data_IF_708528656106
#
_entry.id   IF_708528656106
#
_cell.length_a   1.000
_cell.length_b   1.000
_cell.length_c   1.000
_cell.angle_alpha   90.00
_cell.angle_beta   90.00
_cell.angle_gamma   90.00
#
_symmetry.space_group_name_H-M   'P 1'
#
loop_
_entity.id
_entity.type
_entity.pdbx_description
1 polymer ?
#
# COMPACT_ATOMS: atom_id res chain seq x y z
N UNK A 1 39.43 -9.35 -46.38
CA UNK A 1 37.87 -10.19 -45.91
C UNK A 1 38.21 -10.66 -44.31
N UNK A 2 37.54 -9.61 -43.33
CA UNK A 2 37.71 -9.45 -41.80
C UNK A 2 37.49 -8.48 -41.15
N UNK A 3 36.49 -7.61 -41.25
CA UNK A 3 36.34 -7.20 -40.72
C UNK A 3 34.66 -6.81 -40.57
N UNK A 4 33.84 -7.54 -41.08
CA UNK A 4 32.20 -7.31 -41.03
C UNK A 4 31.94 -8.74 -40.02
N UNK A 5 32.76 -9.01 -39.45
CA UNK A 5 32.40 -10.49 -38.48
C UNK A 5 32.54 -9.50 -37.04
N UNK A 6 33.62 -8.59 -36.90
CA UNK A 6 33.60 -8.26 -35.94
C UNK A 6 32.42 -7.04 -35.49
N UNK A 7 31.38 -6.71 -36.05
CA UNK A 7 30.70 -5.64 -35.48
C UNK A 7 29.14 -6.71 -35.99
N UNK A 8 29.25 -7.77 -36.36
CA UNK A 8 28.38 -9.04 -36.03
C UNK A 8 28.26 -9.34 -34.85
N UNK A 9 29.65 -9.90 -34.02
CA UNK A 9 29.68 -10.03 -32.66
C UNK A 9 29.25 -9.03 -31.76
N UNK A 10 29.40 -7.91 -32.00
CA UNK A 10 29.64 -6.47 -31.38
C UNK A 10 27.82 -6.17 -31.27
N UNK A 11 26.90 -6.39 -32.00
CA UNK A 11 25.70 -6.27 -32.77
C UNK A 11 24.60 -7.23 -31.48
N UNK A 12 25.68 -8.93 -31.69
CA UNK A 12 25.33 -9.74 -30.90
C UNK A 12 25.22 -9.63 -29.18
N UNK A 13 26.37 -9.27 -28.50
CA UNK A 13 26.95 -8.84 -27.71
C UNK A 13 26.07 -7.26 -27.08
N UNK A 14 26.08 -7.00 -27.76
CA UNK A 14 24.94 -5.70 -27.52
C UNK A 14 23.31 -6.03 -27.26
N UNK A 15 23.20 -6.90 -28.06
CA UNK A 15 21.85 -7.80 -27.63
C UNK A 15 21.97 -8.98 -26.90
N UNK A 16 22.90 -9.58 -26.04
CA UNK A 16 23.41 -10.95 -24.84
C UNK A 16 24.07 -10.21 -23.76
N UNK A 17 24.29 -8.98 -23.03
CA UNK A 17 24.38 -8.52 -22.24
C UNK A 17 23.25 -8.12 -21.26
N UNK A 18 22.85 -9.04 -21.02
CA UNK A 18 21.71 -9.59 -20.00
C UNK A 18 20.17 -8.11 -19.86
N UNK A 19 18.90 -8.99 -20.33
CA UNK A 19 18.16 -8.76 -18.93
C UNK A 19 18.72 -9.24 -17.97
N UNK A 20 19.48 -8.58 -17.24
CA UNK A 20 19.70 -8.19 -15.91
C UNK A 20 18.55 -8.72 -15.37
N UNK A 21 17.58 -9.74 -14.37
CA UNK A 21 16.64 -10.20 -13.85
C UNK A 21 16.41 -8.30 -12.76
N UNK A 22 15.71 -7.89 -13.02
CA UNK A 22 15.54 -6.61 -12.72
C UNK A 22 14.70 -6.79 -11.49
N UNK A 23 15.72 -6.79 -10.44
CA UNK A 23 14.86 -7.21 -8.75
C UNK A 23 15.40 -5.47 -8.45
N UNK A 24 14.19 -5.49 -7.24
CA UNK A 24 14.21 -3.87 -6.71
C UNK A 24 13.53 -2.87 -7.27
N UNK A 25 12.84 -1.66 -6.82
CA UNK A 25 12.04 -0.72 -7.15
C UNK A 25 12.32 -0.48 -8.81
N UNK A 26 11.40 -0.08 -9.30
CA UNK A 26 11.08 0.30 -10.44
C UNK A 26 12.03 1.50 -10.56
N UNK A 27 12.89 1.48 -11.90
CA UNK A 27 13.63 2.78 -12.98
C UNK A 27 12.65 3.46 -12.84
N UNK A 28 12.76 5.37 -13.21
CA UNK A 28 12.73 6.23 -13.78
C UNK A 28 11.72 5.31 -15.54
N UNK A 29 12.66 4.86 -15.90
CA UNK A 29 11.68 4.73 -17.30
C UNK A 29 11.08 3.30 -17.06
N UNK A 30 11.07 2.72 -16.46
CA UNK A 30 10.02 1.81 -16.21
C UNK A 30 8.68 2.16 -15.48
N UNK A 31 8.83 2.90 -14.71
CA UNK A 31 8.03 3.45 -13.76
C UNK A 31 7.17 4.50 -14.88
N UNK A 32 7.39 5.03 -15.84
CA UNK A 32 7.16 6.01 -17.11
C UNK A 32 7.02 5.06 -18.13
N UNK A 33 7.52 3.71 -18.51
CA UNK A 33 6.36 2.99 -19.34
C UNK A 33 5.26 2.27 -18.61
N UNK A 34 5.02 1.88 -17.39
CA UNK A 34 3.92 1.54 -16.62
C UNK A 34 2.89 2.75 -16.88
N UNK A 35 3.15 3.93 -16.68
CA UNK A 35 2.33 5.18 -16.79
C UNK A 35 1.56 5.19 -17.54
N UNK A 36 1.99 4.90 -19.08
CA UNK A 36 2.26 4.95 -20.21
C UNK A 36 1.29 4.11 -20.61
N UNK A 37 1.33 2.72 -20.33
CA UNK A 37 0.44 1.52 -20.36
C UNK A 37 -0.54 0.70 -19.26
N UNK A 38 -0.14 1.40 -18.00
CA UNK A 38 -1.39 0.77 -17.39
C UNK A 38 -2.75 1.26 -17.35
N UNK A 39 -3.46 0.56 -17.15
CA UNK A 39 -4.97 0.76 -17.32
C UNK A 39 -5.86 -0.05 -18.49
N UNK A 40 -4.87 -0.35 -19.41
CA UNK A 40 -5.45 -1.05 -20.84
C UNK A 40 -6.04 -2.26 -20.61
N UNK A 41 -5.79 -3.16 -19.35
CA UNK A 41 -6.41 -4.16 -19.44
C UNK A 41 -7.49 -4.13 -18.43
N UNK A 42 -8.78 -4.44 -18.84
CA UNK A 42 -9.70 -4.77 -17.83
C UNK A 42 -9.98 -6.18 -17.15
N UNK A 43 -10.68 -6.29 -16.10
CA UNK A 43 -11.51 -7.07 -16.14
C UNK A 43 -12.94 -7.51 -16.46
N UNK A 44 -13.60 -8.50 -16.18
CA UNK A 44 -14.95 -9.11 -16.76
C UNK A 44 -15.82 -7.60 -15.57
N UNK A 45 -16.82 -7.04 -16.53
CA UNK A 45 -17.21 -5.72 -15.95
C UNK A 45 -18.82 -6.46 -14.90
N UNK A 46 -18.80 -6.45 -13.36
CA UNK A 46 -19.86 -7.16 -12.94
C UNK A 46 -21.29 -6.66 -12.74
N UNK A 47 -22.06 -7.23 -12.23
CA UNK A 47 -23.20 -6.31 -12.40
C UNK A 47 -23.68 -6.28 -10.48
N UNK A 48 -24.31 -5.69 -10.02
CA UNK A 48 -24.81 -4.84 -8.97
C UNK A 48 -24.76 -6.90 -8.30
N UNK A 49 -25.10 -7.56 -8.64
CA UNK A 49 -25.05 -8.50 -7.52
C UNK A 49 -23.30 -9.13 -7.91
N UNK A 50 -23.33 -9.98 -6.25
CA UNK A 50 -21.58 -10.88 -6.48
C UNK A 50 -22.07 -11.85 -7.24
N UNK A 51 -20.69 -11.72 -8.53
CA UNK A 51 -20.30 -12.87 -9.59
C UNK A 51 -18.73 -13.15 -9.50
N UNK A 52 -19.38 -14.59 -9.69
CA UNK A 52 -17.58 -14.99 -9.75
C UNK A 52 -16.77 -14.54 -11.12
N UNK A 53 -15.63 -13.91 -10.79
CA UNK A 53 -14.96 -12.64 -11.91
C UNK A 53 -14.12 -14.03 -12.22
N UNK A 54 -14.13 -13.97 -13.77
CA UNK A 54 -12.94 -15.08 -14.01
C UNK A 54 -11.89 -14.25 -14.35
N UNK A 55 -10.82 -14.04 -13.57
CA UNK A 55 -9.46 -13.73 -13.56
C UNK A 55 -8.08 -14.04 -14.26
N UNK A 56 -8.45 -14.97 -15.49
CA UNK A 56 -7.30 -15.77 -15.81
C UNK A 56 -6.22 -15.08 -16.97
N UNK A 57 -5.32 -14.95 -16.34
CA UNK A 57 -4.27 -15.11 -17.07
C UNK A 57 -3.94 -12.97 -17.03
N UNK A 58 -5.11 -12.63 -15.83
CA UNK A 58 -4.95 -11.34 -15.76
C UNK A 58 -3.86 -10.85 -14.08
N UNK A 59 -4.29 -9.59 -14.20
CA UNK A 59 -3.54 -9.02 -13.25
C UNK A 59 -3.70 -9.22 -12.00
N UNK A 60 -4.80 -10.41 -11.35
CA UNK A 60 -5.14 -10.49 -9.94
C UNK A 60 -4.93 -11.65 -9.49
N UNK A 61 -4.22 -12.12 -8.99
CA UNK A 61 -3.88 -13.23 -7.63
C UNK A 61 -3.69 -13.36 -6.51
N UNK A 62 -3.76 -14.21 -5.77
CA UNK A 62 -3.58 -14.85 -4.44
C UNK A 62 -2.48 -15.31 -4.27
N UNK A 63 -2.04 -14.17 -2.68
CA UNK A 63 -0.88 -14.73 -1.78
C UNK A 63 -1.10 -15.43 -0.80
N UNK A 64 -0.35 -16.62 -0.52
CA UNK A 64 -0.59 -18.08 0.14
C UNK A 64 0.26 -17.97 1.14
N UNK A 65 0.14 -18.33 2.49
CA UNK A 65 1.20 -19.03 3.10
C UNK A 65 1.31 -20.21 3.32
N UNK A 66 2.32 -20.76 3.32
CA UNK A 66 2.69 -21.90 3.61
C UNK A 66 2.42 -22.54 4.76
N UNK A 67 1.89 -21.75 5.45
CA UNK A 67 1.19 -22.16 6.84
C UNK A 67 0.00 -21.59 7.04
N UNK A 68 -0.36 -22.82 7.82
CA UNK A 68 -2.04 -22.74 8.07
C UNK A 68 -3.37 -22.34 6.75
N UNK A 69 -2.40 -22.67 5.58
CA UNK A 69 -3.90 -21.72 4.28
C UNK A 69 -4.03 -20.58 4.45
N UNK A 70 -3.83 -19.89 5.29
CA UNK A 70 -4.01 -18.36 4.91
C UNK A 70 -3.60 -17.55 3.80
N UNK A 71 -4.60 -17.03 2.90
CA UNK A 71 -4.50 -16.73 1.47
C UNK A 71 -5.16 -15.39 2.00
N UNK A 72 -4.55 -14.30 0.84
CA UNK A 72 -4.81 -13.17 0.40
C UNK A 72 -5.27 -12.52 -1.14
N UNK A 73 -6.31 -11.90 -1.34
CA UNK A 73 -6.16 -11.21 -2.48
C UNK A 73 -5.05 -10.40 -2.62
N UNK A 74 -4.41 -10.99 -3.89
CA UNK A 74 -3.14 -10.02 -4.39
C UNK A 74 -3.52 -9.22 -5.57
N UNK A 75 -2.97 -8.32 -5.90
CA UNK A 75 -3.01 -6.98 -7.57
C UNK A 75 -1.77 -6.67 -7.60
N UNK A 76 -1.49 -7.22 -8.82
CA UNK A 76 -0.25 -6.96 -9.55
C UNK A 76 -0.43 -5.39 -10.10
N UNK A 77 0.76 -4.13 -9.26
CA UNK A 77 0.22 -3.26 -9.74
C UNK A 77 1.80 -2.60 -10.63
N UNK A 78 2.89 -3.59 -11.02
CA UNK A 78 3.60 -3.11 -11.94
C UNK A 78 4.30 -4.43 -12.45
N UNK A 79 5.21 -4.51 -13.20
CA UNK A 79 5.69 -5.42 -13.97
C UNK A 79 6.44 -6.59 -13.15
N UNK A 80 6.48 -6.55 -11.28
CA UNK A 80 7.08 -7.25 -10.62
C UNK A 80 6.89 -7.13 -9.34
N UNK A 81 5.39 -6.29 -9.29
CA UNK A 81 5.54 -5.47 -7.48
C UNK A 81 3.62 -6.26 -7.38
N UNK A 82 3.39 -6.79 -6.13
CA UNK A 82 2.05 -7.33 -5.91
C UNK A 82 1.49 -5.92 -4.80
N UNK A 83 0.31 -6.12 -4.67
CA UNK A 83 -0.28 -5.33 -3.50
C UNK A 83 -1.20 -6.32 -3.21
N UNK A 84 -1.00 -6.69 -1.83
CA UNK A 84 -1.41 -7.49 -1.13
C UNK A 84 -1.37 -6.82 0.25
N UNK A 85 -2.17 -8.30 1.48
CA UNK A 85 -2.28 -7.49 2.94
C UNK A 85 -1.32 -8.09 3.68
N UNK A 86 -1.06 -8.06 4.73
CA UNK A 86 -0.62 -9.22 5.74
C UNK A 86 -1.57 -9.96 6.25
N UNK A 87 -2.23 -10.02 6.58
CA UNK A 87 -2.70 -11.19 7.30
C UNK A 87 -2.96 -12.70 6.70
N UNK A 88 -2.19 -12.93 5.76
CA UNK A 88 -1.43 -14.27 4.89
C UNK A 88 -0.05 -14.34 6.19
N UNK A 89 0.71 -13.13 6.33
CA UNK A 89 1.82 -14.03 7.48
C UNK A 89 1.51 -13.59 8.60
N UNK A 90 0.98 -12.26 9.09
CA UNK A 90 0.35 -12.18 10.56
C UNK A 90 -0.89 -12.53 10.88
N UNK A 91 -1.13 -12.88 11.72
CA UNK A 91 -2.25 -12.99 12.99
C UNK A 91 -3.14 -11.59 13.17
N UNK A 92 -4.34 -11.18 13.43
CA UNK A 92 -5.38 -10.22 13.75
C UNK A 92 -3.99 -9.04 15.08
N UNK A 93 -3.74 -10.36 15.89
CA UNK A 93 -2.59 -10.19 17.26
C UNK A 93 -1.24 -9.48 17.22
N UNK A 94 -1.08 -9.15 15.39
CA UNK A 94 0.78 -8.87 15.15
C UNK A 94 1.34 -10.24 15.41
N UNK A 95 1.09 -11.54 15.21
CA UNK A 95 2.04 -12.64 15.95
C UNK A 95 2.20 -13.28 14.47
N UNK A 96 3.69 -13.70 14.23
CA UNK A 96 3.87 -14.35 13.13
C UNK A 96 3.25 -15.74 12.91
N UNK A 97 2.73 -15.94 11.49
CA UNK A 97 2.06 -17.13 11.63
C UNK A 97 2.89 -18.10 11.54
N UNK A 98 4.52 -18.19 10.86
CA UNK A 98 4.62 -19.15 10.02
C UNK A 98 5.50 -20.03 11.48
N UNK A 99 6.04 -19.25 12.74
CA UNK A 99 6.70 -19.85 14.04
C UNK A 99 5.56 -19.15 15.59
N UNK A 100 4.89 -18.55 15.10
CA UNK A 100 3.82 -18.11 16.48
C UNK A 100 4.77 -17.00 17.48
N UNK A 101 5.86 -16.42 16.97
CA UNK A 101 6.19 -15.16 17.50
C UNK A 101 5.39 -13.90 17.66
N UNK A 102 6.13 -13.43 18.71
CA UNK A 102 5.40 -11.76 18.66
C UNK A 102 6.11 -10.67 17.53
N UNK A 103 5.56 -10.21 16.88
CA UNK A 103 5.84 -9.00 16.10
C UNK A 103 5.67 -7.72 16.90
N UNK A 104 6.67 -6.85 16.88
CA UNK A 104 6.46 -5.81 16.69
C UNK A 104 7.35 -4.88 15.78
N UNK A 105 6.64 -3.62 15.22
CA UNK A 105 6.80 -2.86 14.54
C UNK A 105 8.28 -2.16 15.03
N UNK A 106 9.24 -1.97 14.21
CA UNK A 106 11.03 -1.02 14.27
C UNK A 106 10.24 0.13 13.75
N UNK A 107 9.75 0.97 14.11
CA UNK A 107 9.10 2.55 14.20
C UNK A 107 9.79 3.63 14.33
N UNK A 108 11.09 3.57 13.73
CA UNK A 108 12.14 4.41 13.68
C UNK A 108 12.14 5.90 12.79
N UNK A 109 12.61 6.97 13.28
CA UNK A 109 12.38 8.14 12.72
C UNK A 109 10.80 7.83 11.96
N UNK A 110 11.34 8.73 11.03
CA UNK A 110 10.04 8.97 9.82
C UNK A 110 9.48 8.10 9.10
N UNK A 111 10.22 6.55 9.11
CA UNK A 111 9.61 5.63 8.40
C UNK A 111 8.20 4.68 8.88
N UNK A 112 6.91 4.94 8.22
CA UNK A 112 6.27 4.50 8.51
C UNK A 112 5.82 3.18 7.47
N UNK A 113 6.42 2.80 6.91
CA UNK A 113 6.53 1.07 5.87
C UNK A 113 8.03 0.19 7.18
N UNK A 114 7.96 -1.21 6.74
CA UNK A 114 9.11 -1.58 7.19
C UNK A 114 9.03 -3.19 6.36
N UNK A 115 10.42 -3.65 6.26
CA UNK A 115 10.13 -4.61 5.75
C UNK A 115 10.20 -5.70 6.33
N UNK A 116 9.79 -7.10 5.62
CA UNK A 116 9.58 -8.41 6.07
C UNK A 116 10.39 -8.93 6.05
N UNK A 117 11.28 -9.67 6.53
CA UNK A 117 11.65 -10.46 7.46
C UNK A 117 12.40 -11.69 6.26
N UNK A 118 13.40 -12.35 5.65
CA UNK A 118 14.08 -12.72 4.56
C UNK A 118 13.13 -14.19 5.30
N UNK A 119 13.08 -15.04 5.60
CA UNK A 119 12.42 -16.09 6.51
C UNK A 119 11.40 -16.45 6.26
N UNK A 120 10.33 -14.86 6.69
CA UNK A 120 8.88 -14.66 6.30
C UNK A 120 8.82 -14.53 4.97
N UNK A 121 9.29 -14.09 3.85
CA UNK A 121 9.06 -13.99 2.57
C UNK A 121 9.27 -14.95 1.94
N UNK A 122 9.89 -15.83 2.54
CA UNK A 122 10.92 -17.18 2.00
C UNK A 122 9.09 -18.10 2.07
N UNK A 123 8.37 -17.95 2.94
CA UNK A 123 6.97 -18.95 3.06
C UNK A 123 5.91 -17.81 2.44
N UNK A 124 5.91 -16.76 1.70
CA UNK A 124 4.98 -16.99 0.65
C UNK A 124 4.80 -17.11 -0.74
N UNK A 125 4.04 -17.51 -1.20
CA UNK A 125 3.68 -17.68 -2.98
C UNK A 125 2.79 -17.14 -3.42
N UNK A 126 2.80 -16.82 -4.33
CA UNK A 126 2.22 -15.99 -5.50
C UNK A 126 1.33 -16.69 -6.61
N UNK A 127 0.27 -16.47 -6.70
CA UNK A 127 -0.36 -17.96 -7.46
C UNK A 127 -1.63 -17.41 -7.91
N UNK A 128 -1.27 -17.27 -9.30
CA UNK A 128 -2.52 -16.92 -10.50
C UNK A 128 -3.57 -18.11 -10.37
N UNK A 129 -4.85 -17.44 -9.87
CA UNK A 129 -6.40 -17.93 -9.62
C UNK A 129 -6.87 -18.87 -10.24
N UNK A 130 -6.57 -19.03 -11.79
CA UNK A 130 -6.41 -20.54 -12.69
C UNK A 130 -5.51 -21.76 -12.06
N UNK A 131 -4.87 -21.66 -11.10
CA UNK A 131 -4.41 -22.68 -10.52
C UNK A 131 -4.85 -23.28 -9.42
N UNK A 132 -6.24 -23.69 -9.21
CA UNK A 132 -6.68 -24.21 -7.92
C UNK A 132 -5.57 -25.13 -7.51
N UNK A 133 -4.92 -25.69 -6.54
CA UNK A 133 -4.41 -26.73 -5.90
C UNK A 133 -5.11 -28.16 -6.00
N UNK A 134 -4.85 -28.65 -7.31
CA UNK A 134 -5.43 -29.94 -7.86
C UNK A 134 -4.11 -31.07 -7.87
N UNK A 135 -4.11 -32.13 -7.56
CA UNK A 135 -2.92 -32.78 -7.60
C UNK A 135 -2.30 -32.78 -9.25
N UNK A 136 -2.85 -32.74 -9.88
CA UNK A 136 -3.00 -33.12 -11.72
C UNK A 136 -2.64 -31.60 -12.14
N UNK A 137 -2.72 -30.31 -11.64
CA UNK A 137 -2.95 -29.43 -12.07
C UNK A 137 -1.29 -29.21 -12.22
N UNK A 138 -0.69 -28.93 -13.66
CA UNK A 138 0.24 -28.03 -14.14
C UNK A 138 0.84 -26.59 -14.20
N UNK A 139 1.13 -26.44 -12.88
CA UNK A 139 0.81 -24.68 -12.03
C UNK A 139 2.11 -24.22 -12.33
N UNK A 140 3.20 -25.03 -12.33
CA UNK A 140 4.83 -24.50 -12.44
C UNK A 140 5.09 -23.14 -12.90
N UNK A 141 4.23 -22.83 -13.87
CA UNK A 141 4.31 -21.33 -15.14
C UNK A 141 3.05 -20.22 -14.39
N UNK A 142 2.67 -20.91 -13.10
CA UNK A 142 1.66 -19.70 -13.18
C UNK A 142 1.52 -19.35 -10.97
N UNK A 143 2.65 -19.74 -10.85
CA UNK A 143 3.32 -18.64 -10.08
C UNK A 143 4.58 -18.14 -9.52
N UNK A 144 4.79 -17.30 -8.91
CA UNK A 144 5.79 -15.84 -8.70
C UNK A 144 6.31 -16.32 -7.61
N UNK A 145 7.76 -16.15 -7.14
CA UNK A 145 8.28 -16.43 -6.50
C UNK A 145 8.77 -15.19 -5.44
N UNK A 146 8.44 -14.36 -4.23
CA UNK A 146 8.47 -13.88 -3.55
C UNK A 146 10.04 -13.77 -3.64
N UNK A 147 10.83 -11.98 -3.10
CA UNK A 147 11.96 -12.23 -3.09
C UNK A 147 11.88 -10.77 -2.37
N UNK A 148 10.89 -9.97 -2.06
CA UNK A 148 11.05 -8.99 -0.85
C UNK A 148 9.70 -8.97 -0.43
N UNK A 149 9.50 -7.93 0.61
CA UNK A 149 8.10 -7.70 0.96
C UNK A 149 8.27 -6.54 1.98
N UNK A 150 7.13 -5.85 1.88
CA UNK A 150 7.14 -4.16 3.20
C UNK A 150 5.87 -4.18 3.33
N UNK A 151 5.65 -3.78 4.74
CA UNK A 151 4.21 -3.96 5.27
C UNK A 151 4.12 -2.29 5.08
N UNK A 152 3.15 -1.73 4.50
CA UNK A 152 2.88 -0.39 4.43
C UNK A 152 2.01 0.48 4.92
N UNK A 153 2.71 1.75 6.04
CA UNK A 153 2.05 1.87 7.21
C UNK A 153 1.47 1.11 8.29
N UNK A 154 2.66 0.38 8.77
CA UNK A 154 2.19 -0.52 9.63
C UNK A 154 2.76 0.34 10.90
N UNK A 155 3.57 1.80 10.87
CA UNK A 155 4.19 2.47 11.55
C UNK A 155 2.85 3.56 11.66
N UNK A 156 2.32 3.85 11.14
CA UNK A 156 1.51 4.45 11.01
C UNK A 156 0.09 4.38 12.50
N UNK A 157 0.03 5.13 13.03
CA UNK A 157 -0.76 5.20 14.29
C UNK A 157 -1.94 4.79 14.15
N UNK A 158 -2.91 5.10 12.73
CA UNK A 158 -4.06 4.42 12.81
C UNK A 158 -4.10 3.06 12.25
N UNK A 159 -3.08 2.44 11.72
CA UNK A 159 -2.89 1.16 11.18
C UNK A 159 -2.85 0.45 12.78
N UNK A 160 -1.76 0.47 13.40
CA UNK A 160 -1.54 -0.11 14.54
C UNK A 160 -2.63 -0.32 15.55
N UNK A 161 -3.46 1.24 15.65
CA UNK A 161 -4.60 1.14 16.78
C UNK A 161 -5.66 -0.04 16.21
N UNK A 162 -6.08 -0.27 14.59
CA UNK A 162 -6.77 -0.91 14.34
C UNK A 162 -6.13 -2.26 13.55
N UNK A 163 -5.66 -2.60 13.96
CA UNK A 163 -4.78 -3.93 13.22
C UNK A 163 -5.56 -5.43 12.99
N UNK A 164 -6.06 -5.33 14.58
CA UNK A 164 -7.19 -6.48 15.10
C UNK A 164 -8.47 -6.76 13.79
N UNK A 165 -8.45 -5.26 13.03
CA UNK A 165 -9.55 -5.46 12.31
C UNK A 165 -9.21 -4.93 10.92
N UNK A 166 -8.04 -4.69 10.93
CA UNK A 166 -7.31 -3.97 9.05
C UNK A 166 -6.21 -4.59 9.23
N UNK A 167 -5.92 -5.17 8.54
CA UNK A 167 -4.09 -5.54 8.31
C UNK A 167 -3.19 -4.82 7.80
N UNK A 168 -2.00 -4.64 7.43
CA UNK A 168 -1.37 -3.82 7.02
C UNK A 168 -1.51 -4.08 5.45
N UNK A 169 -1.63 -2.92 4.37
CA UNK A 169 -1.41 -3.41 3.60
C UNK A 169 0.68 -3.77 3.06
N UNK A 170 0.51 -4.43 2.24
CA UNK A 170 2.31 -5.14 1.98
C UNK A 170 1.89 -5.22 0.30
N UNK A 171 3.22 -4.31 -0.08
CA UNK A 171 3.99 -4.74 -1.22
C UNK A 171 5.24 -6.07 -1.50
N UNK A 172 5.30 -7.21 -2.21
CA UNK A 172 5.83 -8.14 -2.31
C UNK A 172 6.20 -7.55 -3.86
N UNK A 173 7.30 -8.16 -3.82
CA UNK A 173 8.39 -8.56 -4.94
C UNK A 173 8.76 -9.30 -5.68
N UNK A 174 8.45 -9.45 -6.56
CA UNK A 174 8.70 -10.78 -7.19
C UNK A 174 10.06 -11.04 -8.39
N UNK A 175 10.36 -12.42 -8.80
CA UNK A 175 11.78 -12.52 -9.50
C UNK A 175 11.10 -12.60 -10.77
N UNK A 176 9.92 -12.97 -11.10
CA UNK A 176 8.89 -13.37 -12.23
C UNK A 176 8.57 -12.00 -12.62
N UNK A 177 9.00 -11.34 -14.36
CA UNK A 177 8.12 -10.43 -14.63
C UNK A 177 7.08 -10.57 -15.74
N UNK A 178 5.80 -9.92 -15.61
CA UNK A 178 4.93 -9.71 -15.70
C UNK A 178 5.01 -8.76 -17.11
N UNK A 179 4.69 -9.25 -18.39
CA UNK A 179 4.63 -8.09 -19.13
C UNK A 179 3.18 -7.48 -19.94
N UNK A 180 1.99 -8.05 -19.13
CA UNK A 180 0.84 -7.32 -19.51
C UNK A 180 0.85 -6.14 -19.14
N UNK A 181 -0.18 -5.52 -19.38
CA UNK A 181 -0.85 -4.22 -18.27
C UNK A 181 -0.97 -4.83 -17.20
N UNK A 182 -1.15 -3.88 -15.95
CA UNK A 182 -1.10 -3.87 -14.98
C UNK A 182 -2.34 -2.77 -14.71
N UNK A 183 -3.26 -2.75 -13.69
CA UNK A 183 -4.22 -1.33 -13.52
C UNK A 183 -3.14 -0.50 -13.11
N UNK A 184 -3.63 0.66 -13.20
CA UNK A 184 -2.95 1.94 -13.01
C UNK A 184 -3.30 2.38 -11.47
N UNK A 185 -2.94 2.95 -10.40
CA UNK A 185 -2.68 3.63 -9.09
C UNK A 185 -3.28 4.82 -9.70
N UNK A 186 -4.70 5.20 -8.83
CA UNK A 186 -5.61 6.27 -9.27
C UNK A 186 -5.41 7.03 -7.58
N UNK A 187 -4.48 7.92 -7.17
CA UNK A 187 -4.46 9.05 -5.91
C UNK A 187 -5.50 10.26 -6.41
N UNK A 188 -6.09 10.14 -7.08
CA UNK A 188 -7.14 11.73 -7.34
C UNK A 188 -8.37 11.51 -6.69
N UNK A 189 -8.70 12.69 -6.01
CA UNK A 189 -10.53 12.78 -5.57
C UNK A 189 -11.40 13.25 -6.73
N UNK A 190 -10.85 13.63 -7.67
CA UNK A 190 -11.42 14.80 -8.15
C UNK A 190 -12.57 14.36 -9.26
N UNK A 191 -12.95 12.80 -9.53
CA UNK A 191 -14.19 12.39 -9.68
C UNK A 191 -13.79 10.59 -10.30
N UNK A 192 -14.42 9.76 -9.50
CA UNK A 192 -14.54 8.60 -9.95
C UNK A 192 -15.36 8.11 -10.97
N UNK A 193 -15.02 7.51 -11.94
CA UNK A 193 -15.91 6.62 -12.73
C UNK A 193 -16.43 5.86 -12.37
N UNK A 194 -17.00 4.67 -13.29
CA UNK A 194 -17.62 3.78 -12.78
C UNK A 194 -16.91 2.64 -12.21
N UNK A 195 -17.66 2.21 -10.54
CA UNK A 195 -16.64 1.83 -9.46
C UNK A 195 -17.07 0.69 -9.14
N UNK A 196 -15.88 -0.61 -9.71
CA UNK A 196 -15.90 -2.00 -9.21
C UNK A 196 -14.97 -2.48 -7.89
N UNK A 197 -15.93 -3.52 -6.84
CA UNK A 197 -14.62 -4.26 -6.18
C UNK A 197 -14.75 -5.42 -6.30
N UNK A 198 -13.43 -6.02 -6.97
CA UNK A 198 -12.95 -7.30 -6.74
C UNK A 198 -12.72 -7.76 -5.64
N UNK A 199 -13.03 -8.71 -4.65
CA UNK A 199 -12.76 -9.25 -3.52
C UNK A 199 -12.26 -10.88 -3.77
N UNK A 200 -11.23 -11.62 -2.72
CA UNK A 200 -11.10 -12.33 -2.85
C UNK A 200 -11.55 -13.36 -1.48
N UNK A 201 -12.21 -14.62 -2.13
CA UNK A 201 -13.18 -15.50 -1.00
C UNK A 201 -12.33 -17.03 -0.68
N UNK A 202 -12.00 -17.02 0.44
CA UNK A 202 -11.68 -18.58 0.29
C UNK A 202 -12.41 -19.57 -0.17
N UNK A 203 -11.94 -20.26 -0.97
CA UNK A 203 -12.97 -21.69 -1.69
C UNK A 203 -13.86 -21.13 -2.84
N UNK A 204 -13.75 -19.86 -2.96
CA UNK A 204 -14.60 -19.51 -4.42
C UNK A 204 -14.06 -18.34 -5.09
N UNK A 205 -12.47 -17.95 -4.87
CA UNK A 205 -12.16 -17.12 -5.83
C UNK A 205 -12.09 -15.22 -5.92
N UNK A 206 -12.29 -15.33 -7.04
CA UNK A 206 -12.13 -13.27 -6.70
C UNK A 206 -14.34 -13.46 -7.17
N UNK A 207 -14.68 -12.50 -6.58
CA UNK A 207 -15.99 -12.37 -6.32
C UNK A 207 -15.94 -10.41 -7.05
N UNK A 208 -16.43 -10.24 -8.13
CA UNK A 208 -16.52 -8.95 -8.46
C UNK A 208 -18.41 -8.20 -8.43
N UNK A 209 -18.60 -7.41 -8.19
CA UNK A 209 -19.29 -6.05 -7.82
C UNK A 209 -19.05 -4.86 -8.37
N UNK A 210 -20.38 -4.47 -9.21
CA UNK A 210 -20.52 -2.88 -8.91
C UNK A 210 -21.07 -2.35 -7.59
N UNK A 211 -20.44 -1.34 -7.49
CA UNK A 211 -20.32 -0.62 -5.88
C UNK A 211 -20.50 0.87 -5.99
N UNK A 212 -21.06 1.87 -5.61
CA UNK A 212 -21.22 3.09 -5.60
C UNK A 212 -20.09 3.43 -3.96
N UNK A 213 -19.35 4.51 -4.01
CA UNK A 213 -18.65 5.34 -3.26
C UNK A 213 -19.37 5.80 -2.66
N UNK A 214 -19.42 5.50 -1.44
CA UNK A 214 -20.65 6.26 -0.08
C UNK A 214 -19.89 7.79 0.74
N UNK A 215 -18.43 7.02 0.87
CA UNK A 215 -17.75 8.42 1.84
C UNK A 215 -16.18 8.30 1.34
N UNK A 216 -16.01 9.42 1.59
CA UNK A 216 -14.31 9.56 1.33
C UNK A 216 -13.56 10.04 2.10
N UNK A 217 -12.63 9.57 2.98
CA UNK A 217 -11.78 9.80 3.99
C UNK A 217 -10.79 10.18 4.25
N UNK A 218 -9.85 10.36 4.26
CA UNK A 218 -7.66 10.72 4.38
C UNK A 218 -7.61 9.31 3.74
N UNK A 219 -7.48 8.20 4.60
CA UNK A 219 -7.19 6.98 4.48
C UNK A 219 -8.06 6.13 3.86
N UNK A 220 -8.96 6.32 3.81
CA UNK A 220 -9.92 5.41 3.53
C UNK A 220 -11.16 5.50 2.53
N UNK A 221 -11.71 4.75 1.87
CA UNK A 221 -13.00 4.70 1.08
C UNK A 221 -14.15 3.87 1.53
N UNK A 222 -15.24 4.05 1.48
CA UNK A 222 -16.42 3.61 1.86
C UNK A 222 -17.23 3.21 0.77
N UNK A 223 -17.81 2.29 0.26
CA UNK A 223 -18.48 1.91 -0.47
C UNK A 223 -19.92 0.77 0.12
N UNK A 224 -20.79 0.88 -0.97
CA UNK A 224 -22.16 -0.11 -0.68
C UNK A 224 -21.52 -1.36 -0.23
N UNK A 225 -22.01 -1.44 0.62
CA UNK A 225 -21.91 -2.95 1.51
C UNK A 225 -22.83 -3.89 0.69
N UNK A 226 -22.31 -4.98 0.78
CA UNK A 226 -23.22 -6.72 0.79
C UNK A 226 -22.88 -7.09 1.37
N UNK A 227 -24.07 -8.44 1.89
CA UNK A 227 -24.47 -9.09 2.74
C UNK A 227 -23.83 -10.68 1.96
N UNK A 228 -22.79 -11.15 2.66
CA UNK A 228 -22.54 -12.75 2.15
C UNK A 228 -21.72 -13.27 3.80
N UNK A 229 -21.90 -14.44 3.81
CA UNK A 229 -21.59 -15.23 4.93
C UNK A 229 -20.16 -16.28 4.56
N UNK A 230 -19.21 -15.68 3.51
CA UNK A 230 -17.92 -15.91 2.75
C UNK A 230 -16.85 -14.84 3.75
N UNK A 231 -15.65 -15.66 3.83
CA UNK A 231 -14.39 -14.97 4.58
C UNK A 231 -13.82 -14.20 3.93
N UNK A 232 -13.76 -12.90 3.86
CA UNK A 232 -13.16 -11.65 2.82
C UNK A 232 -11.51 -11.71 2.92
N UNK A 233 -10.66 -11.87 1.98
CA UNK A 233 -9.03 -11.89 2.27
C UNK A 233 -8.59 -10.43 1.50
N UNK A 234 -9.03 -10.06 1.06
CA UNK A 234 -9.01 -8.62 0.51
C UNK A 234 -9.36 -8.64 -0.84
N UNK A 235 -8.52 -7.59 -1.78
CA UNK A 235 -8.61 -7.16 -3.27
C UNK A 235 -8.79 -5.78 -3.25
N UNK A 236 -8.96 -5.36 -4.73
CA UNK A 236 -8.99 -4.12 -5.21
C UNK A 236 -10.24 -3.32 -5.45
N UNK A 237 -10.53 -2.29 -4.88
CA UNK A 237 -11.39 -1.01 -5.20
C UNK A 237 -10.70 -1.22 -6.70
N UNK A 238 -11.84 -1.06 -7.85
CA UNK A 238 -11.29 -0.65 -9.32
C UNK A 238 -12.80 1.20 -9.61
N UNK A 239 -11.60 1.94 -9.88
CA UNK A 239 -12.14 3.00 -11.00
C UNK A 239 -11.95 2.64 -12.47
N UNK A 240 -13.46 2.70 -13.24
CA UNK A 240 -12.76 2.97 -14.55
C UNK A 240 -13.51 3.91 -15.05
N UNK A 241 -12.29 4.49 -15.73
CA UNK A 241 -12.70 5.88 -16.40
C UNK A 241 -12.10 6.28 -17.79
N UNK A 242 -12.86 6.54 -18.16
CA UNK A 242 -12.51 6.59 -19.92
C UNK A 242 -11.65 5.34 -20.84
N UNK A 243 -12.54 4.64 -20.28
CA UNK A 243 -11.87 2.99 -20.48
C UNK A 243 -10.64 2.59 -19.35
N UNK A 244 -10.20 3.07 -18.83
CA UNK A 244 -8.76 3.17 -17.88
C UNK A 244 -9.30 2.61 -16.87
N UNK A 245 -8.76 1.68 -16.56
CA UNK A 245 -8.56 1.03 -15.07
C UNK A 245 -7.86 0.97 -14.29
N UNK A 246 -8.28 1.36 -12.98
CA UNK A 246 -7.31 1.88 -11.78
C UNK A 246 -7.54 1.55 -10.52
N UNK A 247 -6.51 1.07 -9.49
CA UNK A 247 -7.27 0.93 -8.26
C UNK A 247 -7.04 2.16 -7.62
N UNK A 248 -7.99 2.11 -6.41
CA UNK A 248 -8.26 3.45 -6.43
C UNK A 248 -8.21 3.22 -4.21
N UNK A 249 -8.27 1.65 -4.18
CA UNK A 249 -8.48 1.56 -2.70
C UNK A 249 -8.03 0.14 -2.47
N UNK A 250 -8.35 -0.61 -1.72
CA UNK A 250 -7.19 -1.90 -1.37
C UNK A 250 -8.36 -2.37 -0.08
N UNK A 251 -9.00 -3.52 -0.22
CA UNK A 251 -9.46 -4.36 0.80
C UNK A 251 -8.37 -4.64 1.82
N UNK A 252 -8.17 -4.32 3.36
CA UNK A 252 -7.51 -4.77 4.25
C UNK A 252 -8.01 -5.57 5.23
N UNK A 253 -9.18 -5.60 5.29
CA UNK A 253 -10.38 -6.22 6.30
C UNK A 253 -9.86 -7.71 6.26
N UNK A 254 -9.40 -8.37 7.62
CA UNK A 254 -9.50 -9.59 7.42
C UNK A 254 -10.37 -10.55 8.56
N UNK A 255 -11.24 -9.62 8.73
CA UNK A 255 -12.29 -10.54 9.80
C UNK A 255 -13.71 -10.13 9.26
N UNK A 256 -14.82 -11.29 9.17
CA UNK A 256 -15.97 -11.06 9.34
C UNK A 256 -16.18 -9.52 9.82
N UNK A 257 -16.64 -8.73 8.74
CA UNK A 257 -17.40 -7.40 9.35
C UNK A 257 -18.73 -7.79 8.66
N UNK A 258 -19.41 -7.91 10.00
CA UNK A 258 -21.03 -8.59 9.97
C UNK A 258 -21.81 -8.23 8.77
N UNK A 259 -23.10 -7.57 9.38
CA UNK A 259 -24.42 -7.17 8.50
C UNK A 259 -24.05 -5.71 8.03
N UNK A 260 -23.01 -5.12 8.28
CA UNK A 260 -22.60 -3.66 7.53
C UNK A 260 -23.17 -3.27 6.14
N UNK A 261 -23.65 -1.91 6.53
CA UNK A 261 -24.20 -1.57 4.75
C UNK A 261 -23.47 -0.99 4.01
N UNK A 262 -21.85 -0.92 4.91
CA UNK A 262 -20.94 -0.63 4.01
C UNK A 262 -19.23 -1.18 3.90
N UNK A 263 -18.91 -1.19 2.90
CA UNK A 263 -17.47 -1.92 3.06
C UNK A 263 -16.24 -0.95 2.81
N UNK A 264 -15.24 -1.52 3.55
CA UNK A 264 -14.53 -0.35 3.66
C UNK A 264 -13.00 -0.66 3.35
N UNK A 265 -12.11 0.21 2.32
CA UNK A 265 -10.62 0.21 1.76
C UNK A 265 -9.83 0.95 2.59
N UNK A 266 -8.57 0.88 2.20
CA UNK A 266 -7.77 2.00 2.49
C UNK A 266 -7.63 2.58 1.01
N UNK A 267 -7.14 3.85 1.01
CA UNK A 267 -7.10 4.59 -0.31
C UNK A 267 -5.83 4.33 -0.91
N UNK A 268 -5.48 4.42 -2.08
CA UNK A 268 -4.27 4.56 -2.77
C UNK A 268 -3.11 5.67 -2.40
N UNK A 269 -4.66 6.43 -2.64
CA UNK A 269 -3.95 7.51 -2.48
C UNK A 269 -2.90 8.26 -0.88
N UNK A 270 -3.18 7.60 0.14
CA UNK A 270 -2.75 7.58 1.29
C UNK A 270 -1.91 6.68 1.19
N UNK A 271 -1.52 5.25 0.29
CA UNK A 271 -0.52 4.89 0.33
C UNK A 271 0.40 4.86 -0.73
N UNK A 272 0.27 6.01 -1.71
CA UNK A 272 1.04 6.10 -3.22
C UNK A 272 2.64 6.70 -2.50
N UNK A 273 2.70 7.34 -1.46
CA UNK A 273 4.42 7.74 -1.43
C UNK A 273 4.99 6.38 -1.16
N UNK A 274 4.36 5.58 -0.15
CA UNK A 274 4.99 4.23 0.43
C UNK A 274 5.33 3.06 -0.34
N UNK A 275 4.19 3.25 -1.58
CA UNK A 275 4.87 2.20 -2.61
C UNK A 275 5.10 2.86 -3.52
N UNK A 276 5.56 3.84 -3.62
CA UNK A 276 6.87 4.82 -4.63
C UNK A 276 7.81 4.55 -4.00
N UNK A 277 8.38 4.71 -2.63
CA UNK A 277 9.30 4.70 -2.01
C UNK A 277 10.04 3.34 -1.64
N UNK A 278 8.91 1.89 -1.70
CA UNK A 278 9.76 0.67 -1.56
C UNK A 278 9.65 0.09 -2.89
N UNK A 279 8.85 0.26 -3.93
CA UNK A 279 8.86 -0.31 -5.30
C UNK A 279 8.95 0.72 -6.20
N UNK A 280 9.15 2.06 -6.43
CA UNK A 280 9.48 2.87 -7.40
C UNK A 280 7.90 2.86 -8.60
N UNK A 281 7.06 2.34 -7.67
CA UNK A 281 5.43 2.37 -8.53
C UNK A 281 5.06 4.04 -8.34
N UNK A 282 5.29 4.92 -8.69
CA UNK A 282 4.88 6.75 -8.61
C UNK A 282 3.95 7.24 -9.87
N UNK A 283 3.17 8.03 -9.12
CA UNK A 283 2.36 8.87 -9.80
C UNK A 283 3.56 10.01 -10.65
N UNK A 284 3.27 10.66 -11.75
CA UNK A 284 3.59 11.52 -12.44
C UNK A 284 4.08 12.57 -11.62
N UNK A 285 5.42 12.74 -11.37
CA UNK A 285 5.55 14.29 -10.81
C UNK A 285 4.79 15.31 -11.45
N UNK A 286 3.89 16.06 -10.99
CA UNK A 286 3.45 17.33 -11.91
C UNK A 286 4.74 18.09 -11.39
N UNK A 287 5.34 18.56 -12.53
CA UNK A 287 6.01 19.60 -11.91
C UNK A 287 5.35 20.99 -12.29
N UNK A 288 4.67 21.52 -11.38
CA UNK A 288 4.34 22.88 -11.27
C UNK A 288 5.19 24.02 -12.27
N UNK A 289 4.79 24.34 -12.87
CA UNK A 289 5.60 25.51 -13.83
C UNK A 289 5.95 26.72 -12.38
N UNK A 290 7.10 26.90 -12.88
CA UNK A 290 7.56 27.55 -11.73
C UNK A 290 7.26 28.87 -12.04
N UNK A 291 6.29 29.34 -11.12
CA UNK A 291 5.38 30.86 -10.68
C UNK A 291 6.70 32.12 -11.27
N UNK A 292 6.49 32.45 -12.74
CA UNK A 292 6.92 33.74 -13.27
C UNK A 292 6.45 34.97 -11.97
N UNK A 293 7.52 35.52 -10.87
CA UNK A 293 7.10 36.51 -10.08
C UNK A 293 8.17 37.26 -11.20
N UNK A 294 6.92 38.00 -11.58
CA UNK A 294 7.28 39.54 -12.42
C UNK A 294 7.43 40.57 -11.15
N UNK A 295 8.74 40.78 -10.58
CA UNK A 295 9.08 41.22 -9.62
C UNK A 295 8.84 43.18 -10.01
N UNK A 296 8.02 43.64 -10.64
CA UNK A 296 7.67 45.25 -10.72
C UNK A 296 8.43 46.07 -10.10
N UNK A 297 10.32 46.43 -10.03
CA UNK A 297 10.66 47.15 -9.60
C UNK A 297 10.05 48.55 -9.35
N UNK A 298 9.60 49.54 -8.34
CA UNK A 298 8.82 50.92 -8.03
C UNK A 298 10.45 51.33 -7.88
N UNK A 299 10.92 52.05 -8.67
CA UNK A 299 12.35 53.10 -8.64
C UNK A 299 11.80 54.26 -7.04
N UNK A 300 11.65 54.60 -6.18
CA UNK A 300 11.63 55.22 -5.63
C UNK A 300 13.08 55.96 -5.80
N UNK A 301 13.40 57.13 -6.34
CA UNK A 301 14.39 58.24 -6.01
C UNK A 301 14.39 58.51 -4.67
N UNK A 302 15.57 58.55 -3.99
CA UNK A 302 15.98 58.81 -2.43
C UNK A 302 17.41 59.30 -2.87
N UNK A 303 17.48 61.57 -2.59
CA UNK A 303 18.61 62.17 -2.67
C UNK A 303 19.32 61.85 -1.72
N UNK A 304 20.80 61.82 -2.25
CA UNK A 304 21.82 61.23 -1.16
C UNK A 304 22.19 63.04 -0.46
N UNK A 305 22.65 62.79 1.10
CA UNK A 305 23.07 63.75 1.90
C UNK A 305 24.11 62.60 2.59
N UNK A 306 25.35 63.40 2.32
CA UNK A 306 26.44 62.47 3.02
C UNK A 306 27.32 63.21 4.26
N UNK A 307 27.35 62.53 5.44
CA UNK A 307 28.45 62.51 6.17
C UNK A 307 28.71 61.40 7.06
N UNK A 308 29.53 60.97 7.40
CA UNK A 308 30.71 60.28 8.38
C UNK A 308 30.50 58.39 8.03
N UNK A 309 31.20 58.33 6.96
CA UNK A 309 32.35 56.98 6.58
C UNK A 309 33.59 57.64 8.21
N UNK A 310 33.68 57.08 9.01
CA UNK A 310 34.91 56.35 9.68
C UNK A 310 35.03 56.53 11.19
N UNK A 311 34.55 55.19 11.80
CA UNK A 311 34.65 54.88 13.25
C UNK A 311 34.24 53.47 13.01
N UNK A 312 34.35 52.53 12.95
CA UNK A 312 34.68 51.54 14.24
C UNK A 312 35.59 49.98 13.68
N UNK A 313 36.60 50.20 12.69
CA UNK A 313 36.64 48.31 12.53
C UNK A 313 38.25 48.25 13.66
N UNK A 314 37.22 47.73 15.40
CA UNK A 314 38.27 47.23 16.16
C UNK A 314 37.08 46.35 16.81
N UNK A 315 37.35 45.15 17.17
CA UNK A 315 37.62 44.40 17.59
C UNK A 315 37.43 42.56 17.49
N UNK A 316 38.36 42.00 16.49
CA UNK A 316 38.11 40.42 16.35
C UNK A 316 38.83 40.16 17.42
N UNK A 317 38.80 38.89 18.09
CA UNK A 317 39.45 37.78 18.58
C UNK A 317 39.47 38.57 20.23
N UNK A 318 38.73 37.49 20.67
CA UNK A 318 39.12 36.65 22.43
C UNK A 318 38.64 35.55 22.54
N UNK A 319 39.64 34.56 22.67
CA UNK A 319 39.07 33.17 23.20
C UNK A 319 39.16 31.75 22.92
N UNK A 320 39.41 31.31 22.66
CA UNK A 320 39.54 29.47 21.97
C UNK A 320 39.76 28.71 23.61
N UNK A 321 39.08 28.08 23.77
CA UNK A 321 39.79 26.49 24.20
C UNK A 321 39.03 26.56 25.79
N UNK A 322 38.42 25.47 26.40
CA UNK A 322 38.04 23.93 26.67
C UNK A 322 37.10 23.41 26.76
N UNK A 323 37.70 21.74 26.34
CA UNK A 323 37.01 20.71 26.78
C UNK A 323 36.62 19.99 27.62
N UNK A 324 35.47 19.33 28.93
CA UNK A 324 35.80 18.66 29.20
C UNK A 324 35.20 17.08 28.69
N UNK A 325 35.83 16.09 29.40
CA UNK A 325 35.35 14.42 28.67
C UNK A 325 34.26 14.35 29.74
N UNK A 326 33.17 13.57 29.71
CA UNK A 326 32.43 12.10 30.52
C UNK A 326 31.31 13.13 31.17
N UNK A 327 30.24 12.70 30.79
CA UNK A 327 29.06 12.28 32.00
C UNK A 327 28.36 11.77 30.63
N UNK A 328 28.06 10.65 31.07
CA UNK A 328 26.82 9.23 30.78
C UNK A 328 25.19 10.07 31.31
N UNK A 329 24.60 10.37 30.24
CA UNK A 329 22.97 10.77 30.65
C UNK A 329 22.23 9.36 30.89
N UNK A 330 21.93 9.20 32.20
CA UNK A 330 21.27 8.56 33.10
C UNK A 330 19.58 9.41 32.73
N UNK A 331 19.06 8.20 32.17
CA UNK A 331 17.82 8.61 31.09
C UNK A 331 16.50 8.78 31.94
N UNK A 332 16.04 9.66 32.54
CA UNK A 332 14.53 9.65 33.28
C UNK A 332 13.52 9.63 32.22
N UNK A 333 13.18 8.63 32.39
CA UNK A 333 11.87 8.02 31.74
C UNK A 333 10.46 8.69 32.02
N UNK A 334 10.43 9.73 32.14
CA UNK A 334 8.99 10.65 31.83
C UNK A 334 8.99 11.93 31.04
N UNK A 335 7.75 11.64 31.06
CA UNK A 335 7.36 13.15 29.59
C UNK A 335 7.44 13.18 28.21
N UNK A 336 6.77 12.26 27.40
CA UNK A 336 6.78 12.58 26.02
C UNK A 336 5.73 13.39 25.73
N UNK A 337 5.83 14.34 24.96
CA UNK A 337 5.63 16.08 24.90
C UNK A 337 4.31 15.19 23.68
N UNK A 338 2.85 15.86 24.17
CA UNK A 338 1.91 15.95 23.13
C UNK A 338 2.24 16.12 21.63
N UNK A 339 2.79 15.36 20.49
CA UNK A 339 2.19 15.84 19.17
C UNK A 339 0.88 16.28 19.33
N UNK A 340 0.53 16.94 18.56
CA UNK A 340 -0.71 17.51 18.19
C UNK A 340 -1.26 16.45 16.95
N UNK A 341 -2.10 15.40 17.17
CA UNK A 341 -2.91 14.94 16.57
C UNK A 341 -3.88 15.55 16.53
N UNK A 342 -4.05 15.82 15.31
CA UNK A 342 -5.92 16.32 15.21
C UNK A 342 -6.50 15.49 15.66
N UNK A 343 -7.10 14.89 17.06
CA UNK A 343 -8.09 13.80 18.18
C UNK A 343 -8.93 13.95 17.10
N UNK A 344 -9.41 14.86 16.71
CA UNK A 344 -11.33 14.51 15.94
C UNK A 344 -11.25 13.94 14.79
N UNK A 345 -10.19 14.10 14.07
CA UNK A 345 -10.57 13.19 12.80
C UNK A 345 -10.29 12.23 12.87
N UNK A 346 -9.31 11.35 13.91
CA UNK A 346 -8.55 10.05 14.25
C UNK A 346 -9.80 9.30 15.10
N UNK A 347 -10.51 9.95 16.01
CA UNK A 347 -11.75 9.64 16.37
C UNK A 347 -12.65 9.13 15.45
N UNK A 348 -13.30 10.34 14.83
CA UNK A 348 -14.39 9.73 13.55
C UNK A 348 -14.06 8.65 12.68
N UNK A 349 -12.64 8.85 12.77
CA UNK A 349 -12.34 6.72 11.46
C UNK A 349 -12.13 5.69 12.40
N UNK A 350 -12.23 6.08 13.68
CA UNK A 350 -12.05 4.94 14.59
C UNK A 350 -13.54 4.50 14.74
N UNK A 351 -14.37 5.97 15.11
CA UNK A 351 -15.66 5.23 15.60
C UNK A 351 -16.61 4.79 14.24
N UNK A 352 -16.48 5.22 12.97
CA UNK A 352 -16.81 5.06 11.89
C UNK A 352 -16.70 3.59 11.47
N UNK A 353 -15.13 2.94 11.80
CA UNK A 353 -14.77 1.80 12.00
C UNK A 353 -15.37 1.03 12.61
N UNK A 354 -15.57 1.11 13.79
CA UNK A 354 -16.08 0.75 14.89
C UNK A 354 -17.74 0.66 14.49
N UNK A 355 -18.61 1.36 13.93
CA UNK A 355 -19.75 1.37 13.23
C UNK A 355 -19.95 0.60 12.43
N UNK A 356 -19.29 0.52 11.75
CA UNK A 356 -18.98 -0.89 10.49
C UNK A 356 -18.72 -2.22 10.99
N UNK A 357 -18.23 -2.32 12.23
CA UNK A 357 -17.92 -3.60 12.98
C UNK A 357 -19.49 -3.78 13.61
N UNK A 358 -19.94 -3.00 14.70
CA UNK A 358 -20.82 -2.76 15.41
C UNK A 358 -22.25 -3.57 15.15
N UNK A 359 -22.51 -3.18 13.62
CA UNK A 359 -23.79 -3.90 12.70
C UNK A 359 -23.50 -5.09 13.13
N UNK A 360 -22.75 -6.03 13.27
CA UNK A 360 -22.09 -7.53 13.60
C UNK A 360 -22.23 -8.05 15.20
N UNK A 361 -22.28 -6.93 16.23
CA UNK A 361 -21.94 -7.19 17.62
C UNK A 361 -23.68 -7.44 18.73
N UNK A 362 -24.14 -6.47 17.92
CA UNK A 362 -25.58 -6.70 18.58
C UNK A 362 -26.56 -8.17 18.77
N UNK A 363 -26.50 -9.29 17.99
CA UNK A 363 -27.11 -10.20 17.74
C UNK A 363 -26.23 -11.15 18.88
N UNK A 364 -24.91 -11.64 18.86
CA UNK A 364 -24.39 -12.37 20.09
C UNK A 364 -24.21 -12.12 21.48
N UNK A 365 -24.81 -10.69 21.67
CA UNK A 365 -24.80 -10.41 23.22
C UNK A 365 -25.89 -10.85 23.60
N UNK A 366 -27.25 -10.71 23.00
CA UNK A 366 -28.49 -10.94 23.44
C UNK A 366 -28.61 -12.68 23.81
N UNK A 367 -28.21 -13.49 22.54
CA UNK A 367 -27.95 -15.13 22.74
C UNK A 367 -27.33 -15.46 23.55
N UNK A 368 -25.90 -14.73 24.33
CA UNK A 368 -25.48 -14.79 25.34
C UNK A 368 -25.78 -14.42 26.27
N UNK A 369 -27.00 -13.33 26.74
CA UNK A 369 -28.41 -12.71 27.78
C UNK A 369 -29.20 -14.20 27.71
N UNK A 370 -29.54 -14.46 26.81
CA UNK A 370 -30.60 -15.42 26.90
C UNK A 370 -30.56 -16.80 27.10
N UNK A 371 -29.12 -17.48 26.87
CA UNK A 371 -28.89 -18.30 27.22
C UNK A 371 -28.61 -18.57 28.82
N UNK A 372 -27.79 -17.07 29.42
CA UNK A 372 -27.30 -17.40 31.16
C UNK A 372 -28.86 -17.40 31.58
N UNK A 373 -30.37 -16.35 31.42
CA UNK A 373 -31.05 -16.55 32.04
C UNK A 373 -32.22 -18.02 31.48
N UNK A 374 -31.55 -19.05 30.84
CA UNK A 374 -32.32 -20.34 30.52
C UNK A 374 -31.81 -21.50 31.56
N UNK A 375 -30.34 -20.96 32.03
CA UNK A 375 -29.71 -21.76 32.47
C UNK A 375 -29.50 -21.46 34.23
N UNK A 376 -30.69 -20.42 35.00
CA UNK A 376 -30.73 -20.35 36.26
C UNK A 376 -31.96 -19.96 36.54
N UNK A 377 -33.16 -20.76 35.76
CA UNK A 377 -34.46 -21.21 36.18
C UNK A 377 -34.46 -22.43 36.07
#
# INVERSE_FOLDING_TARGET
MKFQSIFILLIHIGFVCGDFIKSGKLTDNENEHRLNTCGMEGLPIPSSEPTLTNTSATWMWYSESEFLNQVSGATLISSRHFLTISNNILTNKMVWIHNGSNFTPECFGNSLHQEVPEDVVNTLNLISFDCLPSEESNCKNKTAKPIKAYFLNICDPFVKRNFEIVYSPMIVEVEEVYTKSTPCLDGGISSFGDVFSYRFWLNKGFIGMSVKVNKTHENSITVTGFTNNWTDRGGPLISVKNGKWSVIGYDATGAFLGESSNKWFYRVEWLKNGICEVSGVCDRVTTLAPVTTTSTTELTTTVVTSSELLEGLRTTMDHLTTLPTNLEPEYDYDEYEDYPTNSEYLELDYKFLMDTVDGSSSRNMELLVFLIIFFVI
#
